data_IF_631724765868
#
_entry.id   IF_631724765868
#
_cell.length_a   1.000
_cell.length_b   1.000
_cell.length_c   1.000
_cell.angle_alpha   90.00
_cell.angle_beta   90.00
_cell.angle_gamma   90.00
#
_symmetry.space_group_name_H-M   'P 1'
#
loop_
_entity.id
_entity.type
_entity.pdbx_description
1 polymer ?
#
# COMPACT_ATOMS: atom_id res chain seq x y z
N UNK A 1 -16.04 3.78 -22.62
CA UNK A 1 -15.33 4.05 -21.25
C UNK A 1 -14.18 4.28 -22.03
N UNK A 2 -14.04 5.54 -20.64
CA UNK A 2 -12.55 6.23 -20.90
C UNK A 2 -11.56 5.75 -20.11
N UNK A 3 -10.59 4.61 -20.52
CA UNK A 3 -9.65 4.10 -20.11
C UNK A 3 -8.32 5.18 -19.61
N UNK A 4 -8.71 5.31 -18.49
CA UNK A 4 -8.29 6.41 -17.92
C UNK A 4 -6.17 5.57 -17.75
N UNK A 5 -5.64 6.38 -18.83
CA UNK A 5 -4.07 6.02 -19.20
C UNK A 5 -3.33 6.52 -17.80
N UNK A 6 -3.49 5.51 -16.96
CA UNK A 6 -2.49 5.97 -15.44
C UNK A 6 -0.96 4.97 -16.53
N UNK A 7 -0.12 5.29 -16.36
CA UNK A 7 1.58 5.04 -16.63
C UNK A 7 2.14 5.05 -15.53
N UNK A 8 3.12 4.12 -14.62
CA UNK A 8 3.82 4.17 -13.51
C UNK A 8 5.00 5.21 -13.61
N UNK A 9 5.61 5.67 -12.89
CA UNK A 9 6.68 6.46 -13.30
C UNK A 9 8.05 5.38 -13.03
N UNK A 10 7.95 4.44 -12.54
CA UNK A 10 8.65 3.13 -12.21
C UNK A 10 8.17 1.69 -12.13
N UNK A 11 8.96 0.83 -12.32
CA UNK A 11 8.38 -0.86 -11.63
C UNK A 11 8.61 -1.32 -10.29
N UNK A 12 9.12 -0.13 -9.50
CA UNK A 12 9.51 -0.25 -8.12
C UNK A 12 8.32 0.45 -7.62
N UNK A 13 7.69 -0.29 -6.37
CA UNK A 13 7.09 0.83 -5.48
C UNK A 13 7.64 2.00 -4.64
N UNK A 14 7.05 3.04 -4.97
CA UNK A 14 7.22 4.73 -4.75
C UNK A 14 7.60 4.37 -2.99
N UNK A 15 8.47 4.41 -2.32
CA UNK A 15 9.10 4.45 -0.68
C UNK A 15 9.12 2.54 -0.22
N UNK A 16 9.18 1.40 -1.32
CA UNK A 16 9.41 0.69 -1.02
C UNK A 16 7.84 0.05 -0.38
N UNK A 17 7.74 -1.28 -0.40
CA UNK A 17 6.75 -2.02 -0.08
C UNK A 17 6.46 -1.67 1.69
N UNK A 18 5.00 -1.76 2.20
CA UNK A 18 4.74 -1.63 3.27
C UNK A 18 3.73 -3.05 3.82
N UNK A 19 3.52 -3.23 4.97
CA UNK A 19 3.24 -4.26 5.66
C UNK A 19 2.40 -4.64 6.70
N UNK A 20 1.38 -5.01 6.75
CA UNK A 20 0.75 -5.50 7.74
C UNK A 20 0.73 -6.79 8.44
N UNK A 21 1.18 -7.65 9.21
CA UNK A 21 0.95 -8.58 10.04
C UNK A 21 -0.53 -9.05 10.71
N UNK A 22 -1.41 -9.92 10.40
CA UNK A 22 -2.54 -9.80 11.05
C UNK A 22 -3.08 -11.36 11.22
N UNK A 23 -3.24 -11.75 13.25
CA UNK A 23 -3.90 -12.53 13.56
C UNK A 23 -4.39 -12.22 14.98
N UNK A 24 -4.89 -13.66 15.51
CA UNK A 24 -5.86 -13.50 16.89
C UNK A 24 -4.87 -12.48 17.60
N UNK A 25 -5.62 -12.06 19.33
CA UNK A 25 -4.60 -11.56 19.86
C UNK A 25 -3.78 -12.61 21.26
N UNK A 26 -3.83 -14.13 20.91
CA UNK A 26 -3.11 -14.88 21.69
C UNK A 26 -1.42 -15.03 20.88
N UNK A 27 -1.49 -14.90 19.06
CA UNK A 27 -0.83 -15.28 17.81
C UNK A 27 -0.07 -13.66 18.01
N UNK A 28 -0.11 -12.37 18.48
CA UNK A 28 0.30 -11.25 18.11
C UNK A 28 0.93 -11.32 19.90
N UNK A 29 0.28 -11.63 20.41
CA UNK A 29 0.81 -11.60 21.90
C UNK A 29 2.57 -12.36 22.04
N UNK A 30 2.24 -13.43 21.65
CA UNK A 30 3.58 -14.73 21.07
C UNK A 30 4.34 -13.53 19.90
N UNK A 31 4.01 -13.52 18.95
CA UNK A 31 5.05 -13.03 18.07
C UNK A 31 5.65 -11.65 18.39
N UNK A 32 5.17 -10.59 19.63
CA UNK A 32 5.41 -9.71 19.82
C UNK A 32 6.30 -9.66 20.88
N UNK A 33 6.09 -10.38 22.05
CA UNK A 33 6.00 -10.89 23.36
C UNK A 33 5.79 -9.41 24.14
N UNK A 34 6.36 -9.18 25.37
CA UNK A 34 5.99 -8.11 26.18
C UNK A 34 6.44 -6.70 26.18
N UNK A 35 7.22 -6.76 24.64
CA UNK A 35 7.79 -4.90 24.02
C UNK A 35 7.22 -4.52 22.86
N UNK A 36 5.92 -4.37 23.02
CA UNK A 36 5.13 -3.83 21.83
C UNK A 36 4.42 -2.19 22.58
N UNK A 37 4.48 -1.26 21.58
CA UNK A 37 3.18 -0.31 21.26
C UNK A 37 2.74 -0.49 21.06
N UNK A 38 1.54 0.67 20.98
CA UNK A 38 0.17 0.91 20.76
C UNK A 38 0.34 1.90 19.68
N UNK A 39 -0.17 1.88 18.21
CA UNK A 39 -1.27 3.20 17.82
C UNK A 39 -2.28 2.95 17.26
N UNK A 40 -3.08 4.40 17.11
CA UNK A 40 -4.29 4.47 15.94
C UNK A 40 -4.57 4.97 15.10
N UNK A 41 -5.32 4.78 14.47
CA UNK A 41 -5.45 5.13 13.09
C UNK A 41 -4.93 4.38 11.86
N UNK A 42 -4.68 5.24 10.61
CA UNK A 42 -3.56 4.44 9.57
C UNK A 42 -2.66 4.80 9.79
N UNK A 43 -1.81 4.14 9.16
CA UNK A 43 0.02 5.12 9.01
C UNK A 43 0.71 5.40 7.77
N UNK A 44 1.09 6.01 7.67
CA UNK A 44 2.10 6.75 6.58
C UNK A 44 2.59 5.52 5.76
N UNK A 45 2.70 5.40 4.74
CA UNK A 45 3.67 4.57 3.85
C UNK A 45 3.85 5.36 2.39
N UNK A 46 4.81 4.72 1.59
CA UNK A 46 5.41 5.06 -0.12
C UNK A 46 5.81 6.99 0.64
N UNK A 47 6.67 6.85 1.57
CA UNK A 47 7.02 8.61 1.76
C UNK A 47 6.08 9.24 1.94
N UNK A 48 4.85 8.95 2.76
CA UNK A 48 3.76 9.61 3.37
C UNK A 48 2.44 10.07 1.88
N UNK A 49 2.98 10.09 0.76
CA UNK A 49 2.14 9.66 -0.11
C UNK A 49 0.32 9.66 0.05
N UNK A 50 0.56 8.09 1.18
CA UNK A 50 -0.59 7.24 1.47
C UNK A 50 -0.60 7.35 2.57
N UNK A 51 -1.94 6.64 3.45
CA UNK A 51 -2.13 6.51 5.03
C UNK A 51 -3.01 5.20 4.93
N UNK A 52 -2.59 4.10 5.41
CA UNK A 52 -3.42 3.06 5.13
C UNK A 52 -3.80 2.47 7.17
N UNK A 53 -4.39 1.29 6.90
CA UNK A 53 -4.79 0.60 7.42
C UNK A 53 -5.55 -0.86 7.73
N UNK A 54 -5.81 -1.45 8.81
CA UNK A 54 -7.11 -2.24 8.73
C UNK A 54 -8.38 -1.36 9.17
N UNK A 55 -9.56 -1.69 8.39
CA UNK A 55 -10.80 -1.62 9.18
C UNK A 55 -11.70 -2.85 9.81
N UNK A 56 -12.25 -2.46 10.40
CA UNK A 56 -13.54 -3.84 11.05
C UNK A 56 -14.42 -3.16 11.69
N UNK A 57 -15.47 -3.30 11.89
CA UNK A 57 -16.56 -3.10 12.18
C UNK A 57 -16.88 -1.59 12.73
N UNK A 58 -16.65 -1.05 13.87
CA UNK A 58 -16.96 0.62 14.29
C UNK A 58 -15.86 1.73 13.61
N UNK A 59 -14.28 0.81 13.23
CA UNK A 59 -13.44 1.59 13.00
C UNK A 59 -12.18 1.33 12.47
N UNK A 60 -11.25 2.45 12.30
CA UNK A 60 -9.34 1.85 11.75
C UNK A 60 -9.31 0.90 12.92
N UNK A 61 -8.25 -0.03 12.47
CA UNK A 61 -8.23 -1.06 13.90
C UNK A 61 -6.56 -0.65 14.24
N UNK A 62 -6.49 -0.87 15.69
CA UNK A 62 -5.30 -0.41 16.68
C UNK A 62 -4.00 -1.06 15.31
N UNK A 63 -3.05 -0.77 15.81
CA UNK A 63 -1.67 -0.93 15.46
C UNK A 63 -0.98 -1.15 16.43
N UNK A 64 -0.13 -2.42 16.46
CA UNK A 64 1.08 -3.13 17.45
C UNK A 64 2.13 -3.20 16.77
N UNK A 65 3.40 -2.68 17.51
CA UNK A 65 4.58 -2.22 16.90
C UNK A 65 5.43 -3.13 17.56
N UNK A 66 6.19 -4.02 17.12
CA UNK A 66 7.43 -4.80 17.82
C UNK A 66 8.17 -5.10 17.12
N UNK A 67 9.89 -5.10 16.92
CA UNK A 67 10.75 -5.44 15.83
C UNK A 67 10.32 -4.57 14.67
N UNK A 68 9.96 -3.42 14.40
CA UNK A 68 10.30 -3.05 13.21
C UNK A 68 8.81 -3.68 12.68
N UNK A 69 8.20 -4.40 12.58
CA UNK A 69 6.99 -4.80 12.35
C UNK A 69 5.71 -4.10 12.83
N UNK A 70 4.57 -4.02 12.07
CA UNK A 70 3.27 -3.96 12.53
C UNK A 70 2.31 -4.81 12.11
N UNK A 71 1.59 -4.90 13.52
CA UNK A 71 0.43 -6.00 13.54
C UNK A 71 -1.03 -5.55 13.85
N UNK A 72 -1.66 -6.30 13.58
CA UNK A 72 -3.42 -6.26 13.92
C UNK A 72 -4.10 -7.32 14.25
N UNK A 73 -4.58 -7.12 15.11
CA UNK A 73 -5.19 -8.15 16.19
C UNK A 73 -6.72 -8.02 15.54
N UNK A 74 -7.01 -9.16 15.15
CA UNK A 74 -8.60 -9.67 14.60
C UNK A 74 -9.12 -10.63 15.46
N UNK A 75 -10.51 -10.28 15.87
CA UNK A 75 -11.50 -11.39 16.15
C UNK A 75 -11.43 -12.57 14.96
N UNK A 76 -11.51 -13.81 15.43
CA UNK A 76 -11.86 -14.86 14.05
C UNK A 76 -13.42 -14.73 13.98
N UNK A 77 -13.46 -14.80 12.59
CA UNK A 77 -14.79 -14.88 12.06
C UNK A 77 -15.05 -13.16 11.59
N UNK A 78 -14.49 -12.19 12.09
CA UNK A 78 -14.37 -11.25 11.83
C UNK A 78 -14.47 -10.89 10.71
N UNK A 79 -15.23 -9.85 9.65
CA UNK A 79 -14.65 -9.45 8.30
C UNK A 79 -13.52 -8.47 8.47
N UNK A 80 -12.94 -7.76 8.07
CA UNK A 80 -12.28 -6.62 7.36
C UNK A 80 -12.32 -6.16 6.24
N UNK A 81 -11.86 -5.22 6.25
CA UNK A 81 -11.41 -4.24 4.99
C UNK A 81 -10.34 -3.54 4.72
N UNK A 82 -9.02 -3.26 4.01
CA UNK A 82 -8.44 -2.58 4.16
C UNK A 82 -8.50 -1.40 3.47
N UNK A 83 -8.07 -0.23 4.17
CA UNK A 83 -8.46 1.08 3.88
C UNK A 83 -7.13 1.85 3.49
N UNK A 84 -7.04 2.69 2.25
CA UNK A 84 -5.79 3.75 2.17
C UNK A 84 -6.12 4.71 1.16
N UNK A 85 -6.18 5.64 2.27
CA UNK A 85 -6.30 6.75 1.74
C UNK A 85 -4.93 7.53 0.90
N UNK A 86 -5.31 8.11 0.00
CA UNK A 86 -4.45 9.13 -0.86
C UNK A 86 -4.24 10.37 -0.39
N UNK A 87 -3.14 10.63 0.11
CA UNK A 87 -2.74 12.39 0.88
C UNK A 87 -2.03 13.33 -0.38
N UNK A 88 -1.44 12.83 -1.20
CA UNK A 88 -1.26 13.20 -2.59
C UNK A 88 -2.01 14.07 -3.56
N UNK A 89 -1.57 15.20 -3.79
CA UNK A 89 -2.21 15.88 -4.83
C UNK A 89 -2.43 15.47 -6.73
N UNK A 90 -1.87 13.83 -6.58
CA UNK A 90 -1.47 12.93 -7.88
C UNK A 90 -2.92 11.96 -7.48
N UNK A 91 -3.29 11.30 -8.95
CA UNK A 91 -3.71 9.88 -9.05
C UNK A 91 -2.41 9.09 -8.75
N UNK A 92 -2.80 8.27 -7.06
CA UNK A 92 -1.79 6.64 -7.53
C UNK A 92 -2.31 5.95 -7.70
N UNK A 93 -1.32 4.99 -8.16
CA UNK A 93 -1.93 3.20 -8.26
C UNK A 93 -1.48 2.36 -7.20
N UNK A 94 -2.51 2.10 -6.41
CA UNK A 94 -2.18 0.87 -5.12
C UNK A 94 -2.28 -0.62 -5.67
N UNK A 95 -1.11 -1.44 -5.29
CA UNK A 95 -1.29 -2.98 -5.48
C UNK A 95 -1.27 -3.45 -4.21
N UNK A 96 -2.55 -4.10 -4.32
CA UNK A 96 -2.39 -5.05 -2.28
C UNK A 96 -2.49 -6.11 -2.43
N UNK A 97 -1.93 -6.74 -1.31
CA UNK A 97 -2.43 -8.32 -1.59
C UNK A 97 -2.67 -8.75 -0.09
N UNK A 98 -3.00 -9.74 -0.11
CA UNK A 98 -3.80 -10.74 0.73
C UNK A 98 -3.05 -11.86 1.51
N UNK A 99 -2.45 -12.25 2.00
CA UNK A 99 -1.56 -13.78 2.14
C UNK A 99 -1.30 -14.17 1.07
N UNK A 100 -0.32 -13.60 0.08
CA UNK A 100 0.07 -13.62 -1.29
C UNK A 100 -0.81 -13.23 -2.49
N UNK A 101 -2.09 -13.36 -2.18
CA UNK A 101 -2.79 -13.06 -3.56
C UNK A 101 -3.44 -11.47 -3.62
N UNK A 102 -2.93 -11.47 -4.63
CA UNK A 102 -3.93 -9.89 -5.20
C UNK A 102 -5.72 -9.88 -5.13
N UNK A 103 -5.88 -8.77 -4.28
CA UNK A 103 -6.71 -8.52 -3.88
C UNK A 103 -7.61 -8.19 -5.41
N UNK A 104 -7.10 -7.69 -6.32
CA UNK A 104 -7.66 -7.36 -7.62
C UNK A 104 -8.70 -8.77 -8.31
N UNK A 105 -7.35 -9.67 -8.43
CA UNK A 105 -8.18 -10.94 -9.01
C UNK A 105 -7.61 -12.29 -8.43
N UNK A 106 -7.24 -12.26 -7.49
CA UNK A 106 -7.41 -12.97 -6.27
C UNK A 106 -5.85 -14.13 -6.57
N UNK A 107 -5.80 -14.05 -7.51
CA UNK A 107 -4.11 -14.90 -8.19
C UNK A 107 -3.42 -14.27 -7.39
N UNK A 108 -2.13 -15.17 -7.53
CA UNK A 108 -0.84 -14.80 -6.70
C UNK A 108 -0.41 -13.38 -6.76
N UNK A 109 0.06 -12.52 -6.11
CA UNK A 109 0.39 -11.14 -6.61
C UNK A 109 1.74 -11.38 -6.78
N UNK A 110 1.87 -10.05 -7.15
CA UNK A 110 3.17 -9.20 -8.59
C UNK A 110 2.87 -7.60 -8.28
N UNK A 111 3.71 -7.17 -8.14
CA UNK A 111 4.34 -5.68 -8.57
C UNK A 111 4.14 -5.82 -9.77
N UNK A 112 4.20 -6.55 -11.19
CA UNK A 112 3.71 -6.63 -12.34
C UNK A 112 2.68 -6.04 -12.64
N UNK A 113 1.78 -6.60 -11.94
CA UNK A 113 0.06 -6.74 -12.08
C UNK A 113 -0.51 -5.24 -11.84
N UNK A 114 -1.95 -4.47 -12.76
CA UNK A 114 -1.75 -3.42 -11.93
C UNK A 114 -2.87 -3.22 -10.75
N UNK A 115 -3.12 -2.63 -10.23
CA UNK A 115 -3.55 -2.04 -9.04
C UNK A 115 -5.05 -1.16 -9.11
N UNK A 116 -5.74 -0.62 -8.27
CA UNK A 116 -6.53 0.40 -7.62
C UNK A 116 -5.71 1.57 -8.52
N UNK A 117 -6.80 2.75 -8.94
CA UNK A 117 -6.32 4.01 -9.34
C UNK A 117 -6.66 4.55 -8.22
N UNK A 118 -6.76 5.12 -7.17
CA UNK A 118 -6.47 6.15 -6.14
C UNK A 118 -6.56 7.69 -6.23
N UNK A 119 -7.61 8.96 -6.58
CA UNK A 119 -7.41 9.87 -7.00
C UNK A 119 -7.44 10.75 -5.61
N UNK A 120 -6.44 11.47 -5.87
CA UNK A 120 -6.64 12.81 -4.51
C UNK A 120 -7.26 13.02 -3.72
N UNK A 121 -6.65 12.66 -2.66
CA UNK A 121 -7.65 12.87 -0.94
C UNK A 121 -8.86 11.77 -1.58
N UNK A 122 -9.03 10.37 -1.79
CA UNK A 122 -9.93 9.45 -2.18
C UNK A 122 -9.56 8.63 -1.48
N UNK A 123 -10.05 7.87 -0.98
CA UNK A 123 -9.91 6.38 0.58
C UNK A 123 -10.99 5.39 -0.30
N UNK A 124 -10.04 4.54 -0.80
CA UNK A 124 -9.89 3.60 -1.52
C UNK A 124 -10.55 2.55 -0.14
N UNK A 125 -11.28 1.45 -0.14
CA UNK A 125 -11.72 0.76 0.69
C UNK A 125 -12.27 -0.65 -0.07
N UNK A 126 -11.17 -1.66 0.42
CA UNK A 126 -11.10 -3.10 -0.23
C UNK A 126 -11.64 -3.93 0.66
N UNK A 127 -13.07 -4.77 0.40
CA UNK A 127 -13.47 -5.94 1.37
C UNK A 127 -13.40 -7.50 0.94
N UNK A 128 -12.97 -7.46 -0.35
CA UNK A 128 -12.71 -8.68 -0.71
C UNK A 128 -12.19 -8.83 -1.66
N UNK A 129 -11.61 -10.12 -2.24
CA UNK A 129 -11.03 -10.61 -3.30
C UNK A 129 -12.18 -10.11 -4.77
N UNK A 130 -11.73 -9.46 -5.70
CA UNK A 130 -12.73 -9.14 -7.25
C UNK A 130 -12.67 -10.19 -7.95
N UNK A 131 -13.31 -11.32 -7.32
CA UNK A 131 -13.16 -12.61 -8.51
C UNK A 131 -14.23 -12.31 -9.71
N UNK A 132 -14.87 -11.08 -9.38
CA UNK A 132 -15.48 -11.25 -10.94
C UNK A 132 -16.52 -10.03 -10.41
N UNK A 133 -16.97 -8.96 -11.87
CA UNK A 133 -18.14 -7.85 -11.73
C UNK A 133 -19.05 -7.76 -10.75
N UNK A 134 -19.40 -9.69 -10.28
CA UNK A 134 -20.57 -9.69 -9.34
C UNK A 134 -20.39 -10.10 -8.31
N UNK A 135 -19.04 -10.73 -7.18
CA UNK A 135 -18.74 -11.32 -6.24
C UNK A 135 -17.68 -10.65 -6.03
N UNK A 136 -17.82 -10.64 -4.38
CA UNK A 136 -16.78 -9.83 -3.92
C UNK A 136 -16.75 -11.07 -2.33
N UNK A 137 -15.63 -11.92 -3.01
CA UNK A 137 -15.63 -12.83 -1.55
C UNK A 137 -14.80 -11.91 -0.24
N UNK A 138 -15.63 -11.84 0.88
CA UNK A 138 -14.94 -10.89 1.77
C UNK A 138 -13.80 -11.53 2.70
N UNK A 139 -13.11 -10.17 2.78
CA UNK A 139 -11.88 -10.74 3.82
C UNK A 139 -12.65 -10.87 5.26
N UNK A 140 -11.66 -12.23 5.98
CA UNK A 140 -12.15 -12.76 7.44
C UNK A 140 -10.85 -12.99 8.40
N UNK A 141 -10.74 -12.36 9.05
CA UNK A 141 -9.73 -13.14 10.19
C UNK A 141 -9.97 -15.05 10.43
N UNK A 142 -8.80 -15.72 10.02
CA UNK A 142 -8.94 -16.69 10.43
C UNK A 142 -7.53 -17.07 10.89
N UNK A 143 -7.83 -17.87 12.39
CA UNK A 143 -6.74 -17.72 12.95
C UNK A 143 -5.48 -18.10 12.33
N UNK A 144 -4.40 -17.96 12.35
CA UNK A 144 -3.45 -19.22 12.11
C UNK A 144 -3.38 -20.22 13.18
N UNK A 145 -3.98 -20.96 13.17
CA UNK A 145 -4.25 -22.44 14.22
C UNK A 145 -2.64 -23.04 13.93
N UNK A 146 -2.09 -22.77 14.85
CA UNK A 146 -0.39 -23.66 15.12
C UNK A 146 0.75 -22.67 15.40
N UNK A 147 2.04 -22.94 15.75
CA UNK A 147 2.85 -22.22 16.50
C UNK A 147 3.74 -21.55 14.87
N UNK A 148 3.48 -20.36 15.19
CA UNK A 148 4.05 -18.94 14.20
C UNK A 148 5.51 -19.58 13.95
N UNK A 149 6.02 -19.80 14.96
CA UNK A 149 7.43 -20.82 14.71
C UNK A 149 7.50 -21.60 13.69
N UNK A 150 7.02 -22.15 13.24
CA UNK A 150 7.32 -23.21 12.32
C UNK A 150 6.79 -22.78 10.98
N UNK A 151 6.36 -21.85 10.53
CA UNK A 151 5.92 -21.45 9.20
C UNK A 151 7.27 -20.53 8.60
N UNK A 152 8.48 -20.38 9.39
CA UNK A 152 9.13 -19.56 9.33
C UNK A 152 10.20 -21.41 7.91
N UNK A 153 10.00 -21.81 7.98
CA UNK A 153 10.92 -22.94 6.79
C UNK A 153 9.18 -23.55 6.09
N UNK A 154 9.18 -22.74 5.02
CA UNK A 154 9.07 -24.09 3.30
C UNK A 154 7.23 -22.98 3.23
N UNK A 155 7.27 -22.67 1.92
CA UNK A 155 6.51 -22.77 0.87
C UNK A 155 4.83 -21.82 1.64
N UNK A 156 4.68 -21.43 3.13
CA UNK A 156 3.71 -20.90 3.73
C UNK A 156 3.59 -19.43 4.16
N UNK A 157 4.52 -18.89 3.35
CA UNK A 157 5.39 -17.51 4.28
C UNK A 157 4.62 -16.37 3.88
N UNK A 158 3.13 -16.46 3.46
CA UNK A 158 2.70 -15.18 3.45
C UNK A 158 0.90 -15.18 4.13
N UNK A 159 0.50 -16.35 4.83
CA UNK A 159 -0.14 -16.62 5.82
C UNK A 159 -0.49 -15.05 6.72
N UNK A 160 -1.64 -14.39 6.99
CA UNK A 160 -1.66 -13.37 7.77
C UNK A 160 -0.92 -12.17 7.92
N UNK A 161 -0.62 -11.56 6.05
CA UNK A 161 0.27 -10.76 5.89
C UNK A 161 -0.63 -10.27 4.72
N UNK A 162 -0.93 -8.70 4.89
CA UNK A 162 -1.11 -8.05 3.76
C UNK A 162 -0.10 -6.75 3.62
N UNK A 163 0.33 -6.69 2.11
CA UNK A 163 1.02 -5.97 1.67
C UNK A 163 0.08 -4.69 0.95
N UNK A 164 1.09 -4.04 0.65
CA UNK A 164 0.89 -2.62 0.34
C UNK A 164 1.91 -2.36 -1.08
N UNK A 165 1.76 -1.80 -2.05
CA UNK A 165 3.14 -1.01 -3.18
C UNK A 165 2.41 0.07 -3.82
N UNK A 166 2.40 1.20 -3.73
CA UNK A 166 2.42 2.79 -4.12
C UNK A 166 3.24 2.90 -5.48
N UNK A 167 2.75 3.36 -6.41
CA UNK A 167 3.27 3.43 -7.18
C UNK A 167 2.82 4.98 -7.74
N UNK A 168 3.54 6.09 -8.33
CA UNK A 168 3.06 7.29 -9.04
C UNK A 168 2.98 7.49 -10.43
N UNK A 169 2.19 8.79 -10.78
CA UNK A 169 2.10 8.78 -12.46
C UNK A 169 3.64 9.29 -13.24
N UNK A 170 3.45 8.58 -14.26
CA UNK A 170 4.74 9.33 -15.13
C UNK A 170 4.62 10.48 -15.38
N UNK A 171 5.47 11.35 -15.01
CA UNK A 171 6.10 12.97 -15.37
C UNK A 171 4.89 13.41 -14.73
N UNK A 172 4.35 12.97 -13.56
CA UNK A 172 3.59 13.91 -12.38
C UNK A 172 4.41 14.09 -11.18
N UNK A 173 4.67 15.02 -10.79
CA UNK A 173 5.36 15.45 -9.04
C UNK A 173 3.76 14.81 -8.19
N UNK A 174 3.78 13.80 -7.26
CA UNK A 174 2.94 13.73 -6.42
C UNK A 174 2.29 14.43 -5.52
N UNK A 175 3.40 15.30 -4.98
CA UNK A 175 3.05 16.83 -4.07
C UNK A 175 2.17 17.44 -4.76
N UNK A 176 2.84 17.83 -5.92
CA UNK A 176 2.12 19.63 -6.72
C UNK A 176 0.75 19.21 -7.40
N UNK A 177 0.77 17.87 -7.75
CA UNK A 177 -0.07 17.34 -9.06
C UNK A 177 0.12 17.99 -10.68
N UNK A 178 1.19 18.87 -10.38
CA UNK A 178 1.92 19.02 -11.70
C UNK A 178 2.57 18.55 -12.62
N UNK A 179 2.83 18.59 -13.87
CA UNK A 179 3.72 17.55 -14.37
C UNK A 179 5.01 18.40 -14.20
N UNK A 180 5.80 17.07 -14.22
CA UNK A 180 7.12 17.12 -13.45
C UNK A 180 8.35 18.24 -14.39
N UNK A 181 7.52 18.27 -15.58
CA UNK A 181 8.53 19.12 -16.87
C UNK A 181 7.88 20.63 -16.85
N UNK A 182 6.72 20.86 -15.93
CA UNK A 182 6.12 22.41 -15.45
C UNK A 182 7.50 22.95 -14.53
N UNK A 183 7.78 22.01 -13.82
CA UNK A 183 8.82 22.93 -12.46
C UNK A 183 10.26 22.92 -13.94
N UNK A 184 10.32 22.08 -14.79
CA UNK A 184 11.49 22.66 -15.18
C UNK A 184 11.55 23.84 -16.02
N UNK A 185 10.51 24.37 -16.51
CA UNK A 185 10.23 25.39 -17.34
C UNK A 185 10.18 26.51 -16.93
N UNK A 186 9.69 26.85 -15.26
CA UNK A 186 9.69 27.95 -14.33
C UNK A 186 11.61 28.04 -14.15
N UNK A 187 12.24 27.02 -14.01
CA UNK A 187 13.62 27.21 -13.74
C UNK A 187 14.45 27.40 -15.20
N UNK A 188 14.06 27.69 -16.42
CA UNK A 188 14.12 27.93 -17.29
C UNK A 188 14.44 29.23 -17.47
N UNK A 189 15.78 29.71 -17.39
CA UNK A 189 16.54 31.18 -18.29
C UNK A 189 16.03 31.88 -19.48
N UNK A 190 14.93 32.63 -19.43
CA UNK A 190 14.32 33.44 -21.04
C UNK A 190 15.44 33.57 -21.59
N UNK A 191 17.06 33.98 -21.02
CA UNK A 191 18.07 34.17 -22.00
C UNK A 191 19.08 33.18 -22.30
N UNK A 192 19.24 33.03 -23.63
CA UNK A 192 20.43 32.01 -23.87
C UNK A 192 21.86 32.15 -23.36
N UNK A 193 22.39 31.33 -22.97
CA UNK A 193 23.79 31.82 -22.15
C UNK A 193 24.58 32.44 -23.60
N UNK A 194 25.20 33.60 -24.03
CA UNK A 194 25.85 33.88 -25.30
C UNK A 194 27.18 32.48 -25.35
N UNK A 195 26.67 31.82 -26.83
CA UNK A 195 28.03 31.15 -27.36
C UNK A 195 29.18 31.48 -26.61
N UNK A 196 30.29 30.63 -26.25
CA UNK A 196 31.62 31.46 -25.45
C UNK A 196 32.30 31.38 -26.91
N UNK A 197 32.71 32.69 -26.81
CA UNK A 197 33.46 33.06 -27.89
C UNK A 197 35.15 32.57 -27.58
N UNK A 198 35.43 31.28 -27.87
CA UNK A 198 37.12 30.90 -27.80
C UNK A 198 37.60 32.29 -28.42
N UNK A 199 38.63 32.81 -27.73
CA UNK A 199 39.39 33.71 -28.21
C UNK A 199 40.50 32.89 -28.56
N UNK A 200 40.98 33.57 -29.71
CA UNK A 200 42.19 33.12 -30.83
C UNK A 200 43.43 33.12 -30.28
#
# INVERSE_FOLDING_TARGET
MTYTSFRRSNDTPHGGMDMIWYNDKAGVDEMTGRDYYTSRGRKRAANGLVEWGMRSGFGIMRNYHSDGKRYVVGRKDAKYAISVKNNSRSRLEVVVSVDGLDVVDGQPASLRKRGYIVWPDQTLEIRGWRASEKEVASFVFSPVSGSYSNLQYGETRNVGVVGLAVFTEKGIDPWSGRSADAHNRFSASPFAEPPMRRAR
#
